data_IF_352161565667
#
_entry.id   IF_352161565667
#
_cell.length_a   1.000
_cell.length_b   1.000
_cell.length_c   1.000
_cell.angle_alpha   90.00
_cell.angle_beta   90.00
_cell.angle_gamma   90.00
#
_symmetry.space_group_name_H-M   'P 1'
#
loop_
_entity.id
_entity.type
_entity.pdbx_description
1 polymer ?
#
# COMPACT_ATOMS: atom_id res chain seq x y z
N UNK A 1 -11.44 -34.37 10.64
CA UNK A 1 -12.00 -32.66 10.37
C UNK A 1 -12.21 -32.57 11.28
N UNK A 2 -11.10 -31.89 12.01
CA UNK A 2 -11.57 -31.18 13.20
C UNK A 2 -11.69 -29.69 13.07
N UNK A 3 -13.48 -29.36 13.12
CA UNK A 3 -13.80 -28.12 12.82
C UNK A 3 -13.47 -27.88 14.32
N UNK A 4 -12.18 -26.49 13.94
CA UNK A 4 -11.82 -25.63 14.88
C UNK A 4 -13.38 -24.92 15.12
N UNK A 5 -13.65 -25.31 16.59
CA UNK A 5 -15.40 -24.34 17.00
C UNK A 5 -14.62 -23.07 16.81
N UNK A 6 -15.39 -22.09 16.08
CA UNK A 6 -14.80 -20.68 15.93
C UNK A 6 -15.74 -20.04 17.19
N UNK A 7 -15.25 -19.31 18.24
CA UNK A 7 -15.81 -18.67 19.12
C UNK A 7 -16.64 -17.66 18.69
N UNK A 8 -17.80 -17.59 18.98
CA UNK A 8 -18.93 -16.46 18.73
C UNK A 8 -18.23 -15.55 19.07
N UNK A 9 -18.22 -13.96 18.90
CA UNK A 9 -17.57 -12.98 19.09
C UNK A 9 -18.77 -11.95 18.70
N UNK A 10 -19.13 -11.43 19.46
CA UNK A 10 -20.40 -10.25 18.86
C UNK A 10 -19.48 -9.22 18.36
N UNK A 11 -18.40 -9.02 18.49
CA UNK A 11 -17.10 -7.98 18.07
C UNK A 11 -17.29 -8.27 16.61
N UNK A 12 -17.19 -9.28 16.16
CA UNK A 12 -16.70 -10.01 14.95
C UNK A 12 -17.79 -10.10 13.86
N UNK A 13 -19.23 -10.58 14.54
CA UNK A 13 -20.14 -9.88 13.70
C UNK A 13 -20.55 -8.70 13.55
N UNK A 14 -20.26 -7.67 14.41
CA UNK A 14 -20.36 -6.65 14.62
C UNK A 14 -19.62 -5.98 13.03
N UNK A 15 -17.98 -6.87 13.01
CA UNK A 15 -17.08 -5.94 12.06
C UNK A 15 -17.74 -6.72 10.49
N UNK A 16 -18.25 -8.01 10.65
CA UNK A 16 -18.74 -8.39 9.33
C UNK A 16 -20.03 -7.33 8.72
N UNK A 17 -20.85 -6.77 9.49
CA UNK A 17 -21.87 -5.86 9.36
C UNK A 17 -21.49 -4.71 8.80
N UNK A 18 -20.45 -3.99 9.69
CA UNK A 18 -19.46 -2.92 9.06
C UNK A 18 -19.17 -2.56 7.84
N UNK A 19 -18.38 -4.20 7.55
CA UNK A 19 -17.77 -4.09 5.91
C UNK A 19 -18.85 -4.15 4.92
N UNK A 20 -20.28 -5.25 5.22
CA UNK A 20 -21.37 -4.87 4.24
C UNK A 20 -21.80 -4.06 4.09
N UNK A 21 -22.07 -2.79 5.05
CA UNK A 21 -22.39 -1.61 5.07
C UNK A 21 -21.68 -0.59 4.66
N UNK A 22 -20.44 -0.40 4.57
CA UNK A 22 -19.43 0.46 3.65
C UNK A 22 -19.50 -0.06 2.35
N UNK A 23 -19.96 -1.23 2.34
CA UNK A 23 -19.63 -1.89 0.53
C UNK A 23 -18.41 -3.03 0.34
N UNK A 24 -17.69 -2.79 1.66
CA UNK A 24 -16.06 -3.02 1.11
C UNK A 24 -16.35 -4.57 1.21
N UNK A 25 -17.23 -5.74 2.07
CA UNK A 25 -17.25 -7.21 1.89
C UNK A 25 -18.02 -6.90 1.36
N UNK A 26 -18.77 -7.51 -0.02
CA UNK A 26 -19.76 -7.67 -0.99
C UNK A 26 -20.22 -8.99 -0.30
N UNK A 27 -21.59 -9.88 -0.33
CA UNK A 27 -22.48 -10.98 -0.08
C UNK A 27 -21.58 -12.80 -0.57
N UNK A 28 -20.82 -12.15 -1.25
CA UNK A 28 -20.40 -13.67 -2.18
C UNK A 28 -18.97 -13.65 -1.27
N UNK A 29 -18.22 -12.99 -0.64
CA UNK A 29 -17.63 -13.09 -0.30
C UNK A 29 -17.60 -13.68 1.79
N UNK A 30 -19.01 -13.27 2.13
CA UNK A 30 -19.18 -13.74 3.27
C UNK A 30 -19.04 -14.90 3.88
N UNK A 31 -19.09 -15.96 3.53
CA UNK A 31 -18.99 -17.38 3.48
C UNK A 31 -17.50 -17.68 4.24
N UNK A 32 -16.74 -16.87 2.95
CA UNK A 32 -14.90 -17.01 3.32
C UNK A 32 -14.73 -16.00 4.76
N UNK A 33 -15.21 -14.57 5.00
CA UNK A 33 -15.36 -13.86 6.13
C UNK A 33 -15.45 -14.77 7.24
N UNK A 34 -16.67 -15.55 7.34
CA UNK A 34 -17.43 -16.45 7.97
C UNK A 34 -16.25 -17.70 8.22
N UNK A 35 -15.67 -18.44 7.33
CA UNK A 35 -14.76 -19.47 7.77
C UNK A 35 -13.45 -18.97 8.24
N UNK A 36 -12.97 -17.86 7.77
CA UNK A 36 -11.71 -17.53 8.05
C UNK A 36 -11.51 -16.49 8.88
N UNK A 37 -11.47 -16.70 10.48
CA UNK A 37 -11.34 -15.85 11.79
C UNK A 37 -9.78 -15.36 11.82
N UNK A 38 -10.22 -13.70 11.49
CA UNK A 38 -8.33 -12.78 11.75
C UNK A 38 -7.59 -13.09 13.14
N UNK A 39 -8.52 -13.45 14.05
CA UNK A 39 -7.70 -13.62 15.64
C UNK A 39 -7.04 -15.19 15.28
N UNK A 40 -7.28 -15.83 14.67
CA UNK A 40 -6.83 -17.23 14.36
C UNK A 40 -5.12 -17.14 13.80
N UNK A 41 -5.23 -16.03 12.73
CA UNK A 41 -3.72 -16.01 12.29
C UNK A 41 -2.97 -14.68 13.10
N UNK A 42 -3.61 -13.99 14.18
CA UNK A 42 -2.40 -12.99 14.94
C UNK A 42 -1.65 -13.33 15.85
N UNK A 43 -0.76 -12.82 16.28
CA UNK A 43 0.48 -13.44 17.31
C UNK A 43 -0.04 -12.81 18.49
N UNK A 44 0.01 -13.43 19.58
CA UNK A 44 -0.32 -13.38 20.93
C UNK A 44 -0.15 -12.21 21.64
N UNK A 45 1.06 -11.44 21.02
CA UNK A 45 1.62 -10.04 21.05
C UNK A 45 1.13 -8.94 19.71
N UNK A 46 0.82 -8.23 20.10
CA UNK A 46 0.29 -7.56 18.69
C UNK A 46 0.50 -5.92 18.90
N UNK A 47 0.46 -5.23 17.86
CA UNK A 47 0.27 -3.73 18.10
C UNK A 47 -0.63 -3.35 16.41
N UNK A 48 -2.19 -3.17 17.12
CA UNK A 48 -3.12 -2.31 16.37
C UNK A 48 -2.77 -0.67 16.35
N UNK A 49 -2.74 -0.36 14.97
CA UNK A 49 -2.08 0.97 14.70
C UNK A 49 -3.66 1.68 14.88
N UNK A 50 -3.37 2.58 16.02
CA UNK A 50 -4.67 3.51 16.24
C UNK A 50 -4.34 5.03 15.31
N UNK A 51 -5.56 5.34 14.55
CA UNK A 51 -5.91 6.83 14.34
C UNK A 51 -5.82 7.87 15.21
N UNK A 52 -4.91 8.65 14.92
CA UNK A 52 -4.86 10.08 16.16
C UNK A 52 -6.33 10.65 16.55
N UNK A 53 -6.93 10.61 15.50
CA UNK A 53 -8.82 10.84 15.89
C UNK A 53 -9.36 10.04 16.96
N UNK A 54 -8.92 8.43 17.01
CA UNK A 54 -9.61 7.84 17.90
C UNK A 54 -8.58 7.49 19.60
N UNK A 55 -7.74 8.84 19.57
CA UNK A 55 -6.87 8.79 20.65
C UNK A 55 -6.82 9.75 21.71
N UNK A 56 -8.18 10.53 21.50
CA UNK A 56 -8.42 11.39 22.41
C UNK A 56 -7.29 13.11 21.83
N UNK A 57 -6.77 13.56 23.04
CA UNK A 57 -5.45 14.62 22.48
C UNK A 57 -4.53 14.08 21.96
N UNK A 58 -4.25 13.03 21.51
CA UNK A 58 -2.68 12.90 20.83
C UNK A 58 -2.59 13.19 19.62
N UNK A 59 -1.28 13.91 19.51
CA UNK A 59 -1.34 14.55 18.65
C UNK A 59 -0.90 14.07 16.94
N UNK A 60 -0.75 12.31 17.17
CA UNK A 60 -0.13 11.35 15.98
C UNK A 60 -0.80 10.14 16.27
N UNK A 61 -1.03 9.32 15.04
CA UNK A 61 -1.55 7.67 15.17
C UNK A 61 -0.15 7.34 15.81
N UNK A 62 -0.58 5.91 16.30
CA UNK A 62 0.70 5.14 16.68
C UNK A 62 -0.06 3.82 17.01
N UNK A 63 0.90 2.65 16.65
CA UNK A 63 1.10 1.63 17.55
C UNK A 63 0.78 1.60 18.97
N UNK A 64 0.19 0.48 19.32
CA UNK A 64 -0.25 0.10 20.80
C UNK A 64 -0.22 -1.10 21.49
N UNK A 65 0.53 -1.02 22.19
CA UNK A 65 0.70 -3.18 22.47
C UNK A 65 -0.31 -3.68 23.13
N UNK A 66 -0.79 -4.65 22.65
CA UNK A 66 -1.70 -5.76 23.26
C UNK A 66 -1.38 -7.30 23.57
N UNK A 67 -1.47 -7.98 24.74
CA UNK A 67 -0.89 -8.89 24.79
C UNK A 67 -2.43 -9.77 25.12
N UNK A 68 -2.73 -10.98 24.71
CA UNK A 68 -3.75 -11.83 24.68
C UNK A 68 -3.61 -12.32 26.30
N UNK A 69 -2.72 -12.65 26.21
CA UNK A 69 -2.66 -13.11 28.02
C UNK A 69 -3.11 -12.21 29.19
N UNK A 70 -3.24 -11.20 28.88
CA UNK A 70 -2.46 -9.75 29.89
C UNK A 70 -4.63 -9.33 29.82
N UNK A 71 -4.40 -9.12 28.17
CA UNK A 71 -6.11 -8.52 28.42
C UNK A 71 -6.48 -9.05 26.93
N UNK A 72 -7.38 -10.17 27.37
CA UNK A 72 -8.13 -10.71 25.93
C UNK A 72 -8.78 -9.92 25.70
N UNK A 73 -9.81 -9.37 26.49
CA UNK A 73 -10.69 -8.60 25.77
C UNK A 73 -10.55 -7.08 25.06
N UNK A 74 -9.28 -7.12 24.92
CA UNK A 74 -8.98 -5.71 24.20
C UNK A 74 -8.13 -6.32 23.18
N UNK A 75 -7.52 -7.60 22.97
CA UNK A 75 -6.66 -8.47 22.08
C UNK A 75 -7.87 -8.72 21.16
N UNK A 76 -8.84 -9.73 21.63
CA UNK A 76 -9.98 -9.67 20.44
C UNK A 76 -10.82 -8.56 19.88
N UNK A 77 -10.94 -7.49 21.03
CA UNK A 77 -11.72 -6.53 20.11
C UNK A 77 -11.11 -5.56 18.83
N UNK A 78 -9.59 -5.66 19.49
CA UNK A 78 -8.75 -5.25 17.81
C UNK A 78 -8.63 -6.37 16.83
N UNK A 79 -8.59 -7.67 16.80
CA UNK A 79 -8.59 -8.69 15.85
C UNK A 79 -9.93 -8.19 15.03
N UNK A 80 -11.08 -8.00 15.70
CA UNK A 80 -12.02 -7.98 15.84
C UNK A 80 -12.19 -6.37 15.19
N UNK A 81 -11.77 -5.82 14.58
CA UNK A 81 -11.73 -4.32 14.46
C UNK A 81 -11.44 -4.31 13.48
N UNK A 82 -11.79 -2.74 12.50
CA UNK A 82 -11.30 -2.54 10.78
C UNK A 82 -10.23 -1.71 11.11
N UNK A 83 -9.22 -1.91 11.54
CA UNK A 83 -7.62 -1.50 12.55
C UNK A 83 -6.69 -2.22 11.38
N UNK A 84 -5.27 -1.91 10.89
CA UNK A 84 -4.72 -2.53 10.68
C UNK A 84 -3.66 -3.01 12.16
N UNK A 85 -2.77 -3.85 11.96
CA UNK A 85 -2.46 -4.75 13.46
C UNK A 85 -1.23 -4.94 12.85
N UNK A 86 -0.10 -4.28 13.71
CA UNK A 86 1.22 -4.71 13.11
C UNK A 86 1.44 -5.75 13.98
N UNK A 87 2.50 -6.94 13.51
CA UNK A 87 2.73 -8.33 13.86
C UNK A 87 4.23 -8.36 13.86
N UNK A 88 5.36 -7.63 13.05
CA UNK A 88 6.57 -7.77 13.27
C UNK A 88 7.15 -5.82 12.91
N UNK A 89 8.30 -6.19 13.93
CA UNK A 89 9.34 -4.72 13.68
C UNK A 89 10.35 -5.39 13.19
N UNK A 90 11.24 -4.24 12.81
CA UNK A 90 12.57 -3.92 12.64
C UNK A 90 12.86 -4.97 11.86
N UNK A 91 12.09 -5.61 10.62
CA UNK A 91 12.75 -7.32 10.09
C UNK A 91 12.42 -8.47 10.42
N UNK A 92 11.97 -8.45 11.92
CA UNK A 92 11.97 -9.44 12.72
C UNK A 92 13.09 -9.51 13.79
N UNK A 93 13.87 -8.43 13.81
CA UNK A 93 15.06 -7.81 14.80
C UNK A 93 14.72 -7.87 16.10
N UNK A 94 13.28 -6.55 16.27
CA UNK A 94 12.84 -6.68 17.48
C UNK A 94 12.22 -8.09 18.19
N UNK A 95 12.39 -7.69 19.66
CA UNK A 95 11.89 -8.97 20.56
C UNK A 95 11.27 -8.36 21.78
N UNK A 96 11.16 -7.13 21.95
CA UNK A 96 10.19 -6.76 22.73
C UNK A 96 8.66 -6.83 22.62
N UNK A 97 8.08 -5.91 23.48
CA UNK A 97 6.70 -6.29 23.79
C UNK A 97 6.26 -4.41 23.35
N UNK A 98 6.87 -3.80 23.65
CA UNK A 98 6.64 -2.38 23.09
C UNK A 98 6.89 -2.52 21.63
N UNK A 99 6.18 -1.05 20.76
CA UNK A 99 6.64 -1.29 19.61
C UNK A 99 7.70 -1.32 19.05
N UNK A 100 8.20 -1.73 18.02
CA UNK A 100 9.86 -1.14 17.51
C UNK A 100 10.25 -0.07 17.08
N UNK A 101 10.87 0.23 16.00
CA UNK A 101 11.17 1.71 15.06
C UNK A 101 10.66 1.37 13.63
N UNK A 102 10.78 0.50 12.82
CA UNK A 102 9.58 0.58 11.71
C UNK A 102 9.27 -0.67 11.71
N UNK A 103 7.67 -0.79 11.40
CA UNK A 103 6.86 -1.69 11.28
C UNK A 103 7.41 -2.82 10.23
N UNK A 104 7.30 -4.06 9.84
CA UNK A 104 7.92 -4.69 8.92
C UNK A 104 6.78 -5.78 8.39
N UNK A 105 6.05 -6.33 9.24
CA UNK A 105 4.71 -7.04 8.75
C UNK A 105 2.97 -6.13 10.05
N UNK A 106 2.22 -6.66 9.17
CA UNK A 106 1.34 -6.70 9.82
C UNK A 106 -0.37 -7.63 9.47
N UNK A 107 -1.22 -8.00 9.95
CA UNK A 107 -2.33 -8.10 9.34
C UNK A 107 -3.02 -6.90 8.93
N UNK A 108 -3.70 -6.58 7.49
CA UNK A 108 -3.85 -5.73 7.23
C UNK A 108 -5.27 -5.18 7.65
N UNK A 109 -5.55 -3.53 7.53
CA UNK A 109 -7.19 -3.36 7.85
C UNK A 109 -8.19 -4.51 6.90
N UNK A 110 -8.96 -5.06 7.74
CA UNK A 110 -10.19 -5.49 6.88
C UNK A 110 -10.76 -5.05 5.43
N UNK A 111 -11.51 -4.28 5.68
CA UNK A 111 -11.93 -3.55 4.56
C UNK A 111 -11.20 -2.88 3.42
N UNK A 112 -9.81 -2.92 3.42
CA UNK A 112 -8.90 -2.74 2.51
C UNK A 112 -8.92 -4.33 1.85
N UNK A 113 -8.46 -5.06 2.53
CA UNK A 113 -8.34 -6.48 2.17
C UNK A 113 -9.72 -6.95 1.26
N UNK A 114 -10.73 -6.80 1.99
CA UNK A 114 -12.03 -6.92 0.97
C UNK A 114 -12.06 -6.08 -0.17
N UNK A 115 -11.47 -4.94 -0.25
CA UNK A 115 -11.87 -3.91 -1.64
C UNK A 115 -10.57 -4.72 -2.55
N UNK A 116 -9.73 -5.30 -2.10
CA UNK A 116 -8.27 -5.53 -2.87
C UNK A 116 -9.17 -7.08 -3.44
N UNK A 117 -9.64 -7.66 -2.69
CA UNK A 117 -10.36 -9.31 -3.13
C UNK A 117 -11.35 -8.98 -4.18
N UNK A 118 -12.15 -7.96 -3.74
CA UNK A 118 -12.90 -7.71 -4.98
C UNK A 118 -12.42 -7.20 -6.16
N UNK A 119 -11.53 -6.13 -6.37
CA UNK A 119 -10.73 -5.91 -7.35
C UNK A 119 -9.86 -6.85 -8.05
N UNK A 120 -9.34 -7.79 -7.15
CA UNK A 120 -8.96 -9.30 -7.65
C UNK A 120 -9.76 -9.72 -8.88
N UNK A 121 -10.92 -10.01 -8.25
CA UNK A 121 -11.89 -10.66 -8.76
C UNK A 121 -11.43 -12.47 -8.70
N UNK A 122 -11.40 -13.07 -7.67
CA UNK A 122 -11.15 -14.15 -7.92
C UNK A 122 -12.10 -15.85 -7.66
N UNK A 123 -12.02 -16.69 -8.80
CA UNK A 123 -13.08 -17.73 -8.83
C UNK A 123 -12.88 -18.86 -8.60
N UNK A 124 -13.69 -19.83 -8.43
CA UNK A 124 -13.31 -21.05 -7.68
C UNK A 124 -12.48 -21.98 -8.92
N UNK A 125 -11.06 -22.29 -8.37
CA UNK A 125 -10.57 -23.39 -9.34
C UNK A 125 -9.06 -22.60 -10.25
N UNK A 126 -9.41 -21.01 -10.06
CA UNK A 126 -7.96 -20.16 -10.39
C UNK A 126 -6.87 -20.21 -9.15
N UNK A 127 -6.11 -20.59 -10.04
CA UNK A 127 -4.45 -19.95 -9.34
C UNK A 127 -4.41 -19.00 -8.94
N UNK A 128 -3.75 -18.44 -8.06
CA UNK A 128 -3.27 -17.66 -7.18
C UNK A 128 -2.22 -17.10 -6.64
N UNK A 129 -1.33 -16.71 -6.69
CA UNK A 129 -0.43 -15.93 -5.98
C UNK A 129 -0.38 -14.77 -5.26
N UNK A 130 -0.42 -14.53 -3.97
CA UNK A 130 -0.73 -14.38 -2.86
C UNK A 130 0.89 -13.58 -2.63
N UNK A 131 1.78 -12.27 -2.92
CA UNK A 131 2.49 -11.75 -2.60
C UNK A 131 2.68 -10.85 -1.27
N UNK A 132 3.34 -11.10 -0.08
CA UNK A 132 3.02 -10.76 0.87
C UNK A 132 2.62 -11.62 1.84
N UNK A 133 2.73 -12.96 2.17
CA UNK A 133 1.88 -13.67 3.41
C UNK A 133 1.62 -12.99 4.48
N UNK A 134 2.72 -12.83 5.24
CA UNK A 134 2.27 -12.44 6.48
C UNK A 134 1.80 -13.28 7.61
N UNK A 135 0.39 -12.92 7.88
CA UNK A 135 0.29 -13.83 8.57
C UNK A 135 -0.70 -14.62 7.92
N UNK A 136 -0.40 -14.73 7.01
CA UNK A 136 -1.56 -16.12 6.24
C UNK A 136 -2.97 -15.73 6.25
N UNK A 137 -3.93 -14.51 6.89
CA UNK A 137 -4.79 -14.18 6.93
C UNK A 137 -5.99 -13.99 5.07
N UNK A 138 -4.89 -13.15 4.03
CA UNK A 138 -5.39 -13.55 2.69
C UNK A 138 -5.13 -14.54 2.72
N UNK A 139 -3.95 -15.35 2.33
CA UNK A 139 -3.87 -16.57 1.43
C UNK A 139 -4.98 -17.59 1.83
N UNK A 140 -5.40 -17.27 3.28
CA UNK A 140 -6.49 -18.36 3.72
C UNK A 140 -7.98 -17.92 3.23
N UNK A 141 -7.98 -16.44 2.90
CA UNK A 141 -9.79 -16.23 2.31
C UNK A 141 -9.71 -16.35 0.74
N UNK A 142 -8.39 -16.37 0.01
CA UNK A 142 -8.37 -16.90 -1.08
C UNK A 142 -8.09 -18.27 -1.44
N UNK A 143 -7.43 -19.16 -0.48
CA UNK A 143 -7.47 -20.83 0.14
C UNK A 143 -9.12 -21.07 0.03
N UNK A 144 -9.97 -20.28 0.50
CA UNK A 144 -11.42 -20.76 0.96
C UNK A 144 -12.23 -20.39 -0.76
N UNK A 145 -11.85 -19.25 -1.31
CA UNK A 145 -12.36 -18.43 -2.28
C UNK A 145 -11.80 -19.57 -3.63
N UNK A 146 -10.30 -20.33 -3.88
CA UNK A 146 -10.41 -20.53 -5.00
C UNK A 146 -10.01 -21.94 -4.82
N UNK A 147 -10.29 -22.42 -3.41
CA UNK A 147 -9.06 -23.95 -3.55
C UNK A 147 -7.95 -23.59 -2.95
N UNK A 148 -7.49 -24.16 -1.76
CA UNK A 148 -5.82 -24.29 -1.38
C UNK A 148 -5.08 -24.80 -2.22
N UNK A 149 -5.14 -25.62 -2.75
CA UNK A 149 -4.11 -26.28 -4.22
C UNK A 149 -3.90 -25.09 -4.79
N UNK A 150 -4.54 -24.14 -5.20
CA UNK A 150 -4.46 -23.67 -6.29
C UNK A 150 -4.15 -22.15 -5.50
N UNK A 151 -3.32 -22.10 -4.30
CA UNK A 151 -2.76 -20.50 -3.66
C UNK A 151 -1.53 -21.27 -3.30
N UNK A 152 -0.63 -20.19 -3.87
CA UNK A 152 0.59 -19.83 -3.04
C UNK A 152 0.48 -18.29 -2.54
N UNK A 153 1.38 -18.65 -1.61
CA UNK A 153 1.79 -17.11 -0.69
C UNK A 153 2.86 -17.36 -0.55
N UNK A 154 3.75 -15.75 -0.67
CA UNK A 154 5.26 -15.84 -0.62
C UNK A 154 5.48 -14.78 0.06
N UNK A 155 6.69 -14.91 1.41
CA UNK A 155 7.07 -14.05 1.79
C UNK A 155 8.72 -14.23 1.81
N UNK A 156 9.32 -13.09 2.22
CA UNK A 156 11.14 -12.56 2.17
C UNK A 156 11.25 -13.15 3.30
N UNK A 157 10.58 -13.40 4.63
CA UNK A 157 10.45 -13.73 6.12
C UNK A 157 10.50 -14.84 6.22
N UNK A 158 11.63 -15.73 6.60
CA UNK A 158 11.51 -16.96 6.71
C UNK A 158 10.57 -17.68 7.86
N UNK A 159 10.32 -16.59 9.37
CA UNK A 159 10.15 -16.74 10.31
C UNK A 159 8.25 -16.57 10.20
N UNK A 160 7.74 -15.56 9.02
CA UNK A 160 6.72 -15.42 8.73
C UNK A 160 6.04 -16.04 7.78
N UNK A 161 6.90 -16.50 6.73
CA UNK A 161 6.22 -17.49 6.04
C UNK A 161 6.01 -19.36 7.03
N UNK A 162 6.75 -19.51 8.09
CA UNK A 162 6.57 -20.62 8.54
C UNK A 162 5.77 -20.27 9.62
N UNK A 163 5.40 -19.57 10.02
CA UNK A 163 4.18 -19.15 11.41
C UNK A 163 2.75 -19.38 10.41
N UNK A 164 2.96 -18.33 9.18
CA UNK A 164 1.50 -18.58 8.30
C UNK A 164 1.43 -20.01 7.83
N UNK A 165 2.09 -20.27 7.25
CA UNK A 165 1.84 -22.47 7.09
C UNK A 165 1.37 -23.32 8.31
N UNK A 166 1.64 -22.90 9.47
CA UNK A 166 1.36 -23.73 10.59
C UNK A 166 -0.04 -23.18 10.84
N UNK A 167 -0.28 -21.97 10.55
CA UNK A 167 -1.84 -21.55 10.94
C UNK A 167 -2.60 -22.12 9.63
N UNK A 168 -2.40 -21.85 8.83
CA UNK A 168 -2.87 -22.55 7.37
C UNK A 168 -3.10 -23.95 7.31
N UNK A 169 -2.52 -24.51 8.16
CA UNK A 169 -2.18 -26.29 8.20
C UNK A 169 -3.45 -26.98 9.80
N UNK A 170 -3.25 -25.59 10.61
CA UNK A 170 -4.38 -25.65 11.35
C UNK A 170 -5.78 -25.52 11.05
N UNK A 171 -6.18 -24.82 10.41
CA UNK A 171 -7.47 -24.53 9.67
C UNK A 171 -7.40 -25.35 8.26
N UNK A 172 -6.76 -26.49 8.32
CA UNK A 172 -6.61 -27.41 7.47
C UNK A 172 -6.93 -26.75 5.63
N UNK A 173 -6.20 -25.89 5.46
CA UNK A 173 -6.06 -24.98 4.13
C UNK A 173 -4.98 -24.84 3.80
N UNK A 174 -4.38 -25.96 3.12
CA UNK A 174 -2.81 -26.77 2.73
C UNK A 174 -2.58 -25.76 1.74
N UNK A 175 -2.41 -24.33 1.46
CA UNK A 175 -1.93 -23.59 0.74
C UNK A 175 -0.52 -23.42 0.68
N UNK A 176 0.36 -23.92 -0.60
CA UNK A 176 1.86 -23.60 -0.43
C UNK A 176 2.29 -21.76 -0.08
N UNK A 177 3.13 -22.36 1.07
CA UNK A 177 3.62 -21.28 1.79
C UNK A 177 5.22 -21.16 1.39
N UNK A 178 5.66 -20.43 0.95
CA UNK A 178 6.74 -20.35 0.15
C UNK A 178 8.02 -19.02 0.98
N UNK A 179 9.39 -19.35 1.23
CA UNK A 179 10.18 -18.30 1.76
C UNK A 179 10.98 -17.82 0.75
N UNK A 180 10.52 -16.74 0.16
CA UNK A 180 11.28 -16.32 -1.17
C UNK A 180 11.81 -14.93 -1.64
N UNK A 181 11.80 -14.18 -2.40
CA UNK A 181 11.68 -12.72 -2.75
C UNK A 181 9.88 -12.57 -3.86
N UNK A 182 8.78 -12.04 -2.98
CA UNK A 182 7.69 -11.96 -3.72
C UNK A 182 7.94 -11.17 -5.19
N UNK A 183 9.33 -10.21 -5.16
CA UNK A 183 9.13 -9.52 -6.64
C UNK A 183 9.44 -10.35 -7.64
N UNK A 184 10.15 -11.49 -7.56
CA UNK A 184 10.37 -12.19 -8.46
C UNK A 184 9.16 -13.47 -8.56
N UNK A 185 8.27 -13.40 -8.01
CA UNK A 185 7.01 -14.35 -7.94
C UNK A 185 7.71 -15.43 -7.62
N UNK A 186 6.66 -16.41 -8.38
CA UNK A 186 6.96 -18.17 -7.78
C UNK A 186 6.49 -18.69 -9.32
N UNK A 187 7.50 -19.00 -10.58
CA UNK A 187 7.43 -19.41 -11.60
C UNK A 187 6.95 -21.02 -11.67
N UNK A 188 7.61 -22.03 -10.67
CA UNK A 188 7.03 -23.05 -10.68
C UNK A 188 5.77 -23.54 -10.44
N UNK A 189 4.95 -22.74 -10.17
CA UNK A 189 3.38 -22.80 -9.99
C UNK A 189 2.77 -21.94 -10.78
N UNK A 190 3.55 -21.07 -11.95
CA UNK A 190 2.99 -20.59 -12.55
C UNK A 190 2.07 -21.39 -14.09
N UNK A 191 1.59 -20.78 -15.08
CA UNK A 191 1.11 -19.40 -14.97
C UNK A 191 -0.19 -19.15 -14.09
N UNK A 192 -0.17 -18.03 -13.68
CA UNK A 192 -1.39 -17.86 -12.55
C UNK A 192 -2.31 -16.89 -13.55
N UNK A 193 -3.94 -17.02 -12.55
CA UNK A 193 -4.68 -16.59 -13.22
C UNK A 193 -5.07 -14.92 -12.42
N UNK A 194 -4.78 -15.00 -11.20
CA UNK A 194 -4.62 -13.78 -10.31
C UNK A 194 -3.36 -13.80 -9.91
N UNK A 195 -2.67 -12.96 -9.77
CA UNK A 195 -1.83 -11.97 -8.70
C UNK A 195 -2.28 -10.74 -7.60
N UNK A 196 -2.10 -11.45 -6.02
CA UNK A 196 -2.50 -10.08 -5.18
C UNK A 196 -1.54 -9.55 -4.60
N UNK A 197 -1.00 -8.33 -4.72
CA UNK A 197 0.33 -7.99 -3.66
C UNK A 197 0.13 -7.02 -2.60
N UNK A 198 0.35 -7.47 -1.22
CA UNK A 198 -0.13 -7.10 0.13
C UNK A 198 1.11 -6.15 0.62
N UNK A 199 1.91 -5.51 -0.40
CA UNK A 199 2.93 -4.86 0.39
C UNK A 199 2.78 -3.68 -1.17
N UNK A 200 3.27 -2.84 -0.51
CA UNK A 200 3.92 -1.46 -1.84
C UNK A 200 4.78 -1.70 -2.34
N UNK A 201 4.75 -0.99 -3.93
CA UNK A 201 5.55 -1.04 -4.59
C UNK A 201 6.06 0.19 -5.38
N UNK A 202 7.42 0.15 -5.74
CA UNK A 202 7.42 1.50 -6.58
C UNK A 202 8.06 1.17 -8.05
N UNK A 203 7.72 0.09 -8.17
CA UNK A 203 7.38 -0.14 -9.93
C UNK A 203 7.01 -1.74 -10.01
N UNK A 204 5.56 -2.04 -10.69
CA UNK A 204 5.40 -3.66 -11.00
C UNK A 204 6.51 -4.12 -11.47
N UNK A 205 6.87 -5.39 -10.71
CA UNK A 205 7.90 -6.66 -11.42
C UNK A 205 7.46 -7.03 -12.88
N UNK A 206 8.44 -7.11 -14.09
CA UNK A 206 8.09 -8.14 -14.93
C UNK A 206 8.04 -9.37 -14.88
N UNK A 207 8.69 -9.76 -13.71
CA UNK A 207 8.52 -11.23 -13.36
C UNK A 207 6.78 -11.47 -12.93
N UNK A 208 5.99 -11.01 -12.31
CA UNK A 208 4.60 -10.67 -12.37
C UNK A 208 3.83 -10.60 -13.22
N UNK A 209 4.05 -9.77 -14.40
CA UNK A 209 3.24 -9.70 -15.96
C UNK A 209 3.76 -11.41 -16.54
N UNK A 210 5.51 -11.80 -16.36
CA UNK A 210 5.52 -12.97 -17.24
C UNK A 210 5.50 -14.12 -16.47
N UNK A 211 4.19 -14.19 -14.95
CA UNK A 211 3.91 -15.56 -14.38
C UNK A 211 2.20 -14.76 -14.53
N UNK A 212 1.92 -14.12 -14.68
CA UNK A 212 0.34 -14.28 -14.96
C UNK A 212 -0.01 -14.43 -16.32
N UNK A 213 -1.19 -15.08 -16.89
CA UNK A 213 -1.65 -15.37 -17.91
C UNK A 213 -2.32 -14.23 -18.68
N UNK A 214 -2.41 -14.34 -20.17
CA UNK A 214 -3.11 -12.88 -20.56
C UNK A 214 -4.31 -13.21 -20.43
N UNK A 215 -4.58 -12.18 -20.46
CA UNK A 215 -6.06 -12.05 -20.02
C UNK A 215 -6.70 -12.29 -18.16
N UNK A 216 -4.77 -12.43 -17.41
CA UNK A 216 -5.31 -12.42 -15.88
C UNK A 216 -5.04 -11.14 -15.16
N UNK A 217 -5.57 -10.97 -14.32
CA UNK A 217 -5.39 -9.60 -13.23
C UNK A 217 -4.15 -10.00 -12.29
N UNK A 218 -3.55 -8.51 -12.13
CA UNK A 218 -2.95 -7.93 -11.21
C UNK A 218 -3.02 -6.92 -10.24
N UNK A 219 -3.17 -7.35 -9.09
CA UNK A 219 -3.71 -6.05 -8.46
C UNK A 219 -2.99 -5.85 -7.31
N UNK A 220 -1.55 -4.51 -7.17
CA UNK A 220 -0.93 -4.23 -6.18
C UNK A 220 -0.95 -3.09 -5.75
N UNK A 221 -0.58 -2.81 -4.66
CA UNK A 221 -0.35 -1.46 -3.66
C UNK A 221 0.89 -0.55 -4.40
N UNK A 222 0.46 0.29 -5.57
CA UNK A 222 1.67 1.16 -6.48
C UNK A 222 1.54 2.70 -5.98
N UNK A 223 2.40 3.32 -5.57
CA UNK A 223 3.23 4.41 -5.89
C UNK A 223 4.31 4.63 -5.63
N UNK A 224 4.83 6.27 -6.34
CA UNK A 224 6.23 6.74 -6.35
C UNK A 224 6.59 7.23 -4.86
N UNK A 225 7.99 7.45 -5.03
CA UNK A 225 8.38 7.99 -3.65
C UNK A 225 8.07 9.27 -3.26
N UNK A 226 7.12 10.05 -3.75
CA UNK A 226 6.54 11.43 -3.32
C UNK A 226 6.23 10.96 -1.78
N UNK A 227 5.32 10.10 -1.56
CA UNK A 227 4.27 9.81 -0.29
C UNK A 227 4.85 8.14 0.21
N UNK A 228 4.06 7.95 0.97
CA UNK A 228 3.49 6.70 1.32
C UNK A 228 1.80 6.38 1.14
N UNK A 229 0.93 7.15 0.69
CA UNK A 229 -0.01 7.38 -0.31
C UNK A 229 -0.14 7.02 -1.86
N UNK A 230 -0.38 4.93 -1.32
CA UNK A 230 -0.12 4.33 -2.84
C UNK A 230 -1.81 4.77 -3.45
N UNK A 231 -1.93 4.06 -4.76
CA UNK A 231 -3.09 3.66 -5.11
C UNK A 231 -3.25 2.00 -5.42
N UNK A 232 -4.34 1.59 -5.41
CA UNK A 232 -3.98 0.23 -5.87
C UNK A 232 -4.23 0.21 -7.68
N UNK A 233 -3.21 -0.89 -8.28
CA UNK A 233 -3.34 -0.66 -9.67
C UNK A 233 -3.72 -2.03 -9.59
N UNK A 234 -5.08 -2.25 -10.51
CA UNK A 234 -5.74 -3.56 -11.17
C UNK A 234 -5.48 -3.34 -12.65
N UNK A 235 -4.15 -4.23 -12.90
CA UNK A 235 -3.56 -4.49 -14.32
C UNK A 235 -4.36 -5.52 -15.07
N UNK A 236 -4.54 -5.79 -16.10
CA UNK A 236 -5.00 -6.60 -17.18
C UNK A 236 -3.69 -7.16 -17.59
N UNK A 237 -2.93 -8.27 -17.61
CA UNK A 237 -1.97 -8.79 -18.70
C UNK A 237 -2.70 -9.31 -20.00
N UNK A 238 -1.49 -8.49 -21.19
CA UNK A 238 -2.08 -8.63 -22.17
C UNK A 238 -0.78 -9.81 -23.36
N UNK A 239 -1.48 -10.40 -24.30
CA UNK A 239 -0.90 -11.35 -25.02
C UNK A 239 0.27 -10.94 -25.57
N UNK A 240 0.98 -9.32 -25.57
CA UNK A 240 2.03 -8.98 -25.74
C UNK A 240 3.18 -8.93 -24.75
N UNK A 241 2.68 -9.21 -23.90
CA UNK A 241 3.71 -9.22 -22.81
C UNK A 241 3.53 -7.98 -21.28
N UNK A 242 2.40 -7.21 -22.03
CA UNK A 242 2.36 -5.87 -21.27
C UNK A 242 1.26 -6.28 -20.21
N UNK A 243 0.62 -5.48 -19.38
CA UNK A 243 0.04 -4.87 -18.59
C UNK A 243 -0.54 -3.68 -18.37
N UNK A 244 -2.15 -2.97 -18.04
CA UNK A 244 -2.42 -2.53 -18.31
C UNK A 244 -3.68 -1.93 -17.35
N UNK A 245 -4.21 -1.13 -16.90
CA UNK A 245 -5.35 -0.97 -16.29
C UNK A 245 -5.21 0.54 -15.21
N UNK A 246 -6.69 0.36 -14.65
CA UNK A 246 -6.37 1.40 -13.53
C UNK A 246 -6.22 1.78 -12.34
N UNK A 247 -6.15 2.39 -11.69
CA UNK A 247 -5.84 2.83 -9.88
C UNK A 247 -7.58 2.82 -9.34
N UNK A 248 -7.88 1.74 -8.76
CA UNK A 248 -9.06 1.68 -8.02
C UNK A 248 -9.64 2.14 -6.49
N UNK A 249 -7.90 2.35 -6.19
CA UNK A 249 -8.47 2.47 -4.91
C UNK A 249 -7.08 3.46 -4.10
N UNK A 250 -7.05 4.45 -3.11
CA UNK A 250 -6.05 4.98 -2.20
C UNK A 250 -5.76 3.78 -1.25
N UNK A 251 -4.55 2.96 -1.08
CA UNK A 251 -4.13 2.58 -0.10
C UNK A 251 -2.67 2.90 0.44
N UNK A 252 -2.63 2.17 1.69
CA UNK A 252 -0.93 2.45 2.04
C UNK A 252 -0.64 1.20 2.74
N UNK A 253 0.44 0.99 2.63
CA UNK A 253 1.29 -0.49 2.61
C UNK A 253 2.98 -0.06 3.05
N UNK A 254 3.03 -1.31 3.58
CA UNK A 254 4.55 -1.41 4.15
C UNK A 254 5.41 -1.69 2.75
N UNK A 255 6.25 -1.05 2.50
CA UNK A 255 7.15 -1.57 1.29
C UNK A 255 7.73 -2.22 1.24
N UNK A 256 7.87 -2.85 0.16
CA UNK A 256 8.78 -4.14 -0.14
C UNK A 256 10.56 -3.72 0.32
N UNK A 257 11.35 -4.65 0.92
CA UNK A 257 12.08 -3.91 1.51
C UNK A 257 13.23 -3.67 0.95
N UNK A 258 13.68 -3.75 -0.13
CA UNK A 258 14.00 -3.21 -1.45
C UNK A 258 13.47 -2.02 -2.23
N UNK A 259 12.72 -1.87 -1.60
CA UNK A 259 11.42 -0.52 -2.47
C UNK A 259 11.74 0.53 -1.36
N UNK A 260 11.92 0.55 0.03
CA UNK A 260 12.33 1.09 1.31
C UNK A 260 12.32 2.66 0.56
N UNK A 261 12.03 3.78 0.76
CA UNK A 261 12.67 5.32 0.74
C UNK A 261 13.88 5.62 1.86
N UNK A 262 15.04 5.59 1.05
CA UNK A 262 15.72 5.87 1.61
C UNK A 262 16.39 7.31 1.74
N UNK A 263 15.79 8.19 2.48
CA UNK A 263 15.43 9.67 2.90
C UNK A 263 16.77 10.69 2.96
N UNK A 264 16.77 10.99 2.02
CA UNK A 264 17.69 12.12 1.72
C UNK A 264 18.11 13.10 2.91
N UNK A 265 19.00 13.17 3.08
CA UNK A 265 19.65 14.56 3.97
C UNK A 265 20.04 15.68 3.49
N UNK A 266 19.32 16.88 4.10
CA UNK A 266 19.10 17.92 3.54
C UNK A 266 20.28 18.25 3.74
N UNK A 267 21.31 18.56 4.36
CA UNK A 267 22.95 19.00 4.67
C UNK A 267 23.60 18.74 3.41
N UNK A 268 22.96 17.07 2.70
CA UNK A 268 23.61 16.70 1.33
C UNK A 268 23.16 17.53 -0.51
N UNK A 269 22.63 18.08 0.06
CA UNK A 269 21.65 19.02 -1.26
C UNK A 269 21.50 20.26 -1.32
N UNK A 270 21.31 20.94 0.39
CA UNK A 270 21.19 22.24 0.42
C UNK A 270 22.44 23.14 0.71
N UNK A 271 23.32 23.16 -0.31
CA UNK A 271 24.62 23.70 -0.13
C UNK A 271 25.09 25.53 0.02
N UNK A 272 23.84 26.07 -0.56
CA UNK A 272 23.28 27.86 -0.77
C UNK A 272 21.86 27.73 -0.71
N UNK A 273 21.39 29.01 -0.42
CA UNK A 273 20.29 29.26 -0.43
C UNK A 273 19.94 30.21 -2.25
N UNK A 274 19.02 29.64 -3.01
CA UNK A 274 19.17 30.34 -4.48
C UNK A 274 18.14 31.83 -3.63
N UNK A 275 17.80 32.93 -4.67
CA UNK A 275 17.33 33.67 -4.37
C UNK A 275 15.62 33.22 -4.84
N UNK A 276 14.23 33.43 -4.21
CA UNK A 276 13.26 33.27 -4.34
C UNK A 276 12.33 33.80 -5.04
N UNK A 277 10.99 32.74 -5.53
CA UNK A 277 10.31 33.10 -6.33
C UNK A 277 8.90 33.04 -5.54
N UNK A 278 8.10 33.45 -6.21
CA UNK A 278 6.35 32.85 -5.16
C UNK A 278 5.40 32.09 -6.35
N UNK A 279 4.64 31.63 -5.53
CA UNK A 279 3.66 30.78 -5.94
C UNK A 279 2.30 31.03 -5.54
N UNK A 280 1.42 31.02 -6.29
CA UNK A 280 0.14 30.54 -6.13
C UNK A 280 -0.46 29.44 -5.42
N UNK A 281 0.20 28.49 -5.72
CA UNK A 281 -0.64 27.15 -5.00
C UNK A 281 -0.54 27.22 -3.57
N UNK A 282 -1.44 26.55 -3.54
CA UNK A 282 -1.93 26.35 -2.07
C UNK A 282 -1.49 24.84 -1.34
N UNK A 283 -1.38 25.25 0.06
CA UNK A 283 -1.09 23.16 0.76
C UNK A 283 -2.28 22.73 0.64
N UNK A 284 -3.55 23.03 0.27
CA UNK A 284 -4.23 22.30 -0.03
C UNK A 284 -4.75 21.95 -1.44
N UNK A 285 -4.51 22.91 -2.13
CA UNK A 285 -4.23 22.03 -3.77
C UNK A 285 -2.93 21.00 -3.98
N UNK A 286 -1.93 21.10 -3.53
CA UNK A 286 -1.20 20.00 -3.31
C UNK A 286 -1.31 18.89 -2.77
N UNK A 287 -2.38 18.82 -1.63
CA UNK A 287 -3.05 17.99 -0.79
C UNK A 287 -3.87 16.74 -1.82
N UNK A 288 -4.76 17.77 -2.70
CA UNK A 288 -5.90 17.52 -3.80
C UNK A 288 -5.17 16.90 -4.89
N UNK A 289 -3.96 17.50 -5.29
CA UNK A 289 -3.59 17.16 -6.78
C UNK A 289 -2.27 15.63 -6.35
N UNK A 290 -2.28 15.62 -5.43
CA UNK A 290 -1.13 14.72 -4.77
C UNK A 290 -1.24 13.34 -5.69
N UNK A 291 -1.88 12.57 -6.05
CA UNK A 291 -1.68 11.65 -6.78
C UNK A 291 -1.51 12.18 -8.29
N UNK A 292 -2.05 13.28 -8.74
CA UNK A 292 -0.96 13.80 -10.07
C UNK A 292 -0.24 13.79 -10.32
N UNK A 293 0.56 14.40 -9.15
CA UNK A 293 2.00 15.52 -8.76
C UNK A 293 2.71 14.09 -8.68
N UNK A 294 2.56 12.59 -7.93
CA UNK A 294 3.25 11.74 -7.76
C UNK A 294 3.45 11.61 -8.68
N UNK A 295 2.70 11.45 -9.77
CA UNK A 295 3.06 10.00 -11.41
C UNK A 295 3.74 10.96 -11.90
N UNK A 296 3.39 12.25 -12.15
CA UNK A 296 3.83 13.32 -13.47
C UNK A 296 4.93 14.13 -12.78
N UNK A 297 5.90 13.84 -11.83
CA UNK A 297 6.96 14.28 -11.18
C UNK A 297 7.85 12.85 -10.59
N UNK A 298 8.83 12.36 -11.49
CA UNK A 298 8.94 11.06 -10.89
C UNK A 298 10.46 10.81 -10.19
N UNK A 299 11.07 10.57 -9.50
CA UNK A 299 11.44 10.16 -8.71
C UNK A 299 12.11 11.12 -7.35
N UNK A 300 11.07 12.21 -6.80
CA UNK A 300 11.39 12.61 -6.02
C UNK A 300 10.58 12.49 -4.43
N UNK A 301 11.04 12.44 -3.70
CA UNK A 301 10.95 12.48 -2.05
C UNK A 301 9.97 13.53 -1.45
N UNK A 302 9.06 13.49 -1.15
CA UNK A 302 8.69 14.93 -0.65
C UNK A 302 7.87 14.97 0.65
N UNK A 303 8.26 15.73 1.37
CA UNK A 303 8.16 15.94 2.74
C UNK A 303 7.30 17.54 2.96
N UNK A 304 6.31 16.78 4.28
CA UNK A 304 5.70 18.20 5.02
C UNK A 304 5.81 18.41 6.19
N UNK A 305 5.83 20.00 6.83
CA UNK A 305 6.62 20.30 8.16
C UNK A 305 6.06 22.10 8.77
N UNK A 306 5.50 21.54 9.73
CA UNK A 306 5.39 23.11 10.26
C UNK A 306 6.31 23.94 10.83
N UNK A 307 6.93 25.03 10.52
CA UNK A 307 8.16 25.69 10.87
C UNK A 307 7.50 26.54 12.38
N UNK A 308 8.34 27.20 13.02
CA UNK A 308 8.47 27.33 14.21
C UNK A 308 7.84 28.59 14.52
N UNK A 309 7.25 29.02 14.02
CA UNK A 309 6.61 29.72 13.49
C UNK A 309 5.03 29.82 13.29
N UNK A 310 4.94 28.76 12.99
CA UNK A 310 3.82 27.58 12.71
C UNK A 310 3.55 27.63 11.32
N UNK A 311 4.18 28.38 10.79
CA UNK A 311 3.95 28.03 8.94
C UNK A 311 4.05 26.79 8.37
N UNK A 312 3.11 26.13 7.53
CA UNK A 312 3.07 25.22 6.34
C UNK A 312 4.47 25.33 5.74
N UNK A 313 5.02 24.43 5.49
CA UNK A 313 6.30 24.05 4.32
C UNK A 313 6.37 23.00 3.85
N UNK A 314 6.78 22.64 3.16
CA UNK A 314 7.00 21.54 2.35
C UNK A 314 8.09 21.79 1.38
N UNK A 315 8.97 20.63 1.48
CA UNK A 315 10.35 19.95 0.80
C UNK A 315 10.14 18.82 -0.61
N UNK A 316 10.92 18.72 -1.70
CA UNK A 316 11.12 17.88 -2.85
C UNK A 316 12.74 17.36 -2.87
N UNK A 317 12.55 16.50 -2.59
CA UNK A 317 14.09 16.01 -2.93
C UNK A 317 14.19 15.11 -4.30
N UNK A 318 14.62 15.87 -5.18
CA UNK A 318 15.46 15.21 -6.16
C UNK A 318 15.90 13.80 -6.10
N UNK A 319 15.54 12.30 -6.21
CA UNK A 319 16.01 11.17 -6.06
C UNK A 319 17.86 10.30 -7.06
N UNK A 320 17.52 11.29 -8.21
CA UNK A 320 18.64 11.17 -9.19
C UNK A 320 19.60 12.17 -9.27
N UNK A 321 19.26 13.33 -9.30
CA UNK A 321 20.40 14.40 -9.75
C UNK A 321 20.50 15.33 -8.54
N UNK A 322 20.62 15.05 -7.28
CA UNK A 322 20.42 16.19 -6.26
C UNK A 322 19.75 17.71 -6.63
N UNK A 323 18.85 17.92 -7.24
CA UNK A 323 17.66 18.95 -7.20
C UNK A 323 16.75 19.32 -6.19
N UNK A 324 16.06 20.07 -5.49
CA UNK A 324 15.70 19.99 -4.40
C UNK A 324 14.87 21.28 -5.11
N UNK A 325 13.57 21.52 -4.18
CA UNK A 325 12.72 22.09 -4.00
C UNK A 325 12.42 22.77 -2.04
N UNK A 326 12.00 23.48 -2.02
CA UNK A 326 11.58 24.00 -0.81
C UNK A 326 10.39 25.24 -1.00
N UNK A 327 8.74 24.73 -0.42
CA UNK A 327 8.28 26.00 -0.08
C UNK A 327 7.52 25.65 1.36
N UNK A 328 7.10 27.76 1.88
CA UNK A 328 7.08 28.08 2.61
C UNK A 328 5.81 29.19 2.67
N UNK A 329 4.69 28.81 3.14
CA UNK A 329 3.72 30.02 3.40
C UNK A 329 3.06 30.63 4.50
N UNK A 330 4.16 31.49 4.86
CA UNK A 330 3.74 32.36 5.69
C UNK A 330 2.42 32.85 6.12
N UNK A 331 1.66 33.34 5.16
CA UNK A 331 0.48 34.07 5.48
C UNK A 331 -0.67 33.20 4.99
N UNK A 332 -1.82 32.88 5.63
CA UNK A 332 -2.63 31.63 5.17
C UNK A 332 -3.86 32.16 3.86
N UNK A 333 -3.49 32.99 3.64
CA UNK A 333 -3.75 33.88 1.92
C UNK A 333 -2.77 34.20 1.13
N UNK A 334 -1.39 34.36 1.74
CA UNK A 334 -0.39 35.17 1.32
C UNK A 334 -0.02 34.18 -0.05
N UNK A 335 0.44 34.71 -1.24
CA UNK A 335 1.56 33.61 -1.98
C UNK A 335 2.71 32.84 -1.38
N UNK A 336 3.26 31.65 -1.84
CA UNK A 336 3.53 30.82 -1.01
C UNK A 336 5.28 31.17 -1.80
N UNK A 337 6.52 31.30 -1.23
CA UNK A 337 7.83 31.81 -0.96
C UNK A 337 8.83 30.16 -1.31
N UNK A 338 9.05 30.00 -2.55
CA UNK A 338 9.74 29.33 -3.19
C UNK A 338 10.99 29.57 -3.14
N UNK A 339 11.90 28.28 -2.82
CA UNK A 339 13.31 28.18 -2.93
C UNK A 339 13.48 26.88 -4.02
N UNK A 340 14.46 26.92 -5.30
CA UNK A 340 15.02 25.35 -5.52
C UNK A 340 16.09 25.79 -6.23
N UNK A 341 17.12 24.45 -6.44
CA UNK A 341 18.13 24.29 -7.17
C UNK A 341 18.18 23.47 -7.80
N UNK A 342 19.53 23.24 -8.94
CA UNK A 342 19.39 21.82 -9.66
C UNK A 342 19.41 22.10 -10.51
N UNK A 343 19.86 20.92 -11.74
CA UNK A 343 19.36 20.51 -12.94
C UNK A 343 18.15 20.68 -13.04
N UNK A 344 17.05 20.42 -12.61
CA UNK A 344 15.43 20.07 -12.22
C UNK A 344 15.22 20.94 -11.62
N UNK A 345 14.26 21.90 -12.05
CA UNK A 345 13.07 22.89 -11.63
C UNK A 345 12.17 21.82 -11.03
N UNK A 346 12.33 21.13 -9.76
CA UNK A 346 11.09 20.57 -9.07
C UNK A 346 10.06 21.30 -9.04
N UNK A 347 9.76 22.59 -8.14
CA UNK A 347 8.88 23.33 -7.82
C UNK A 347 8.18 23.68 -9.06
N UNK A 348 8.68 23.82 -10.27
CA UNK A 348 7.93 24.16 -11.79
C UNK A 348 7.26 23.07 -12.28
N UNK A 349 8.24 22.23 -12.17
CA UNK A 349 7.29 20.37 -12.65
C UNK A 349 5.96 20.26 -11.54
N UNK A 350 5.84 20.44 -10.16
CA UNK A 350 4.90 20.32 -9.43
C UNK A 350 3.78 21.18 -9.52
N UNK A 351 4.15 22.60 -10.01
CA UNK A 351 3.17 23.47 -10.42
C UNK A 351 2.56 23.04 -11.81
N UNK A 352 3.14 22.89 -12.73
CA UNK A 352 2.70 22.27 -14.12
C UNK A 352 2.08 21.24 -13.34
N UNK A 353 2.31 20.17 -12.82
CA UNK A 353 1.61 19.26 -12.56
C UNK A 353 -0.14 19.49 -11.93
N UNK A 354 0.01 19.89 -10.67
CA UNK A 354 -1.14 20.76 -10.60
C UNK A 354 -1.97 21.83 -11.49
N UNK A 355 -1.57 22.40 -12.07
CA UNK A 355 -2.01 23.31 -13.47
C UNK A 355 -2.57 22.64 -14.61
N UNK A 356 -1.68 21.51 -14.91
CA UNK A 356 -2.55 20.29 -15.71
C UNK A 356 -3.56 19.22 -14.92
N UNK A 357 -3.46 18.91 -13.83
CA UNK A 357 -4.95 18.15 -13.02
C UNK A 357 -6.26 19.32 -12.86
N UNK A 358 -5.71 20.49 -12.45
CA UNK A 358 -7.00 21.21 -12.58
C UNK A 358 -7.43 21.75 -13.77
N UNK A 359 -6.57 21.83 -14.70
CA UNK A 359 -7.23 21.63 -16.43
C UNK A 359 -7.76 20.30 -16.74
N UNK A 360 -7.60 19.47 -15.82
CA UNK A 360 -7.94 17.97 -16.83
C UNK A 360 -9.98 18.35 -15.56
N UNK A 361 -10.01 19.24 -15.07
CA UNK A 361 -11.25 19.29 -14.38
C UNK A 361 -11.33 18.40 -12.75
N UNK A 362 -9.72 18.60 -12.23
CA UNK A 362 -9.37 17.93 -10.75
C UNK A 362 -10.27 16.14 -10.79
N UNK A 363 -9.48 15.60 -11.82
CA UNK A 363 -9.70 13.80 -12.01
C UNK A 363 -9.75 13.26 -10.16
N UNK A 364 -10.33 12.31 -10.11
CA UNK A 364 -10.36 11.10 -8.87
C UNK A 364 -9.81 10.51 -9.38
N UNK A 365 -8.84 9.76 -8.08
CA UNK A 365 -8.31 8.62 -8.37
C UNK A 365 -8.22 7.88 -9.29
N UNK A 366 -9.64 7.04 -9.74
CA UNK A 366 -9.95 6.22 -10.45
C UNK A 366 -10.02 6.50 -12.01
N UNK A 367 -10.20 7.43 -12.05
CA UNK A 367 -9.74 8.30 -13.62
C UNK A 367 -8.16 7.50 -14.18
N UNK A 368 -7.23 7.50 -13.14
CA UNK A 368 -6.24 7.68 -13.73
C UNK A 368 -5.54 5.86 -13.43
N UNK A 369 -5.04 5.61 -14.59
CA UNK A 369 -4.26 4.08 -14.29
C UNK A 369 -2.71 4.27 -15.20
N UNK A 370 -1.98 2.93 -14.84
CA UNK A 370 -0.62 3.18 -15.21
C UNK A 370 -0.61 1.34 -16.74
N UNK A 371 0.46 1.40 -17.88
CA UNK A 371 0.92 0.73 -18.55
C UNK A 371 2.09 0.17 -17.99
N UNK A 372 2.21 -0.84 -17.94
CA UNK A 372 3.39 -1.68 -18.25
C UNK A 372 4.20 -2.45 -18.97
N UNK A 373 4.85 -1.59 -19.80
CA UNK A 373 5.67 -2.59 -21.04
C UNK A 373 7.28 -2.76 -20.80
N UNK A 374 7.66 -3.36 -21.66
CA UNK A 374 9.02 -3.81 -22.07
C UNK A 374 10.23 -2.61 -21.17
N UNK A 375 10.12 -1.36 -21.91
CA UNK A 375 10.88 -0.26 -22.00
C UNK A 375 10.44 0.98 -20.47
N UNK A 376 9.46 -0.09 -19.35
CA UNK A 376 8.93 0.69 -18.38
C UNK A 376 7.59 1.05 -17.30
N UNK A 377 7.09 1.99 -17.35
CA UNK A 377 5.93 2.11 -16.99
C UNK A 377 5.44 3.57 -17.34
N UNK A 378 4.04 3.81 -17.57
CA UNK A 378 3.30 4.81 -18.22
C UNK A 378 2.25 5.50 -17.48
N UNK A 379 1.99 6.10 -16.36
CA UNK A 379 1.07 6.61 -16.51
C UNK A 379 0.13 7.42 -17.47
N UNK A 380 -1.39 7.35 -16.93
CA UNK A 380 -2.22 7.66 -18.22
C UNK A 380 -3.73 8.50 -17.29
N UNK A 381 -4.27 8.80 -18.32
CA UNK A 381 -5.77 9.45 -17.55
C UNK A 381 -6.51 9.28 -18.30
N UNK A 382 -7.96 8.57 -18.07
CA UNK A 382 -9.20 7.94 -18.62
C UNK A 382 -8.28 6.57 -19.59
N UNK A 383 -7.67 6.83 -20.75
CA UNK A 383 -7.18 6.06 -21.77
C UNK A 383 -5.60 6.09 -21.78
N UNK A 384 -5.17 4.81 -22.23
CA UNK A 384 -3.68 4.87 -21.93
C UNK A 384 -2.80 5.44 -23.02
N UNK A 385 -3.98 6.05 -23.72
CA UNK A 385 -3.27 6.84 -25.16
C UNK A 385 -2.93 8.54 -24.92
N UNK A 386 -3.76 9.38 -23.35
CA UNK A 386 -3.62 10.25 -22.50
C UNK A 386 -2.44 10.21 -21.35
N UNK A 387 -1.13 10.51 -22.09
CA UNK A 387 -0.25 10.21 -20.99
C UNK A 387 0.33 11.88 -20.08
N UNK A 388 0.18 11.76 -18.74
CA UNK A 388 0.80 12.56 -17.66
C UNK A 388 1.62 13.59 -18.11
N UNK A 389 2.13 14.60 -18.11
CA UNK A 389 3.31 15.71 -18.09
C UNK A 389 4.60 14.69 -17.57
N UNK A 390 5.45 14.37 -18.52
CA UNK A 390 6.57 13.68 -17.67
C UNK A 390 6.06 12.20 -17.64
N UNK A 391 5.71 11.78 -18.35
CA UNK A 391 5.24 10.21 -17.91
C UNK A 391 5.83 9.64 -18.23
N UNK A 392 6.54 9.37 -19.22
CA UNK A 392 7.73 8.61 -19.63
C UNK A 392 8.90 8.55 -18.61
N UNK A 393 8.92 7.47 -17.64
CA UNK A 393 9.66 6.55 -16.74
C UNK A 393 10.49 5.74 -17.26
N UNK A 394 12.17 6.65 -17.56
CA UNK A 394 13.39 5.78 -18.06
C UNK A 394 14.04 4.98 -17.39
#
# INVERSE_FOLDING_TARGET
MTVIAHQERPSRTELGRCLMESGALSSDWAPAFAAVDRAAFLPQVMWPFIPAEQLGEAPHSRAVTVDRRTDPAAWYGYADSDLSVVTQWDDGAHRGDHPGTVPTSSSSQPSVVFRLLAALDPDAGMRVLDAGTGTGETAALLAHRCGAANVTTIDVDPAVSAAARERLCTLGLYAEAVTGDALAGHPDRGPYDRLLCTFGVRSIPRAWVEQVRPGGVIVAPYGTHYSSRDAAARLTVHADGTASGPFVTAVEFMKARSHRTVWPDAEQYVKQWPGSTGTAVQPDQLAEAHHAISLAVPHIAHTTHTEPDGAPAAWWYSLTDRSWAAVRWPEEYGPGIVYQHGPRRLWDAVEAACGWWEAQGSPALDRFGLTVGPEGETPWLDDPGNLLPGARWR
#
